data_IF_522598415365
#
_entry.id   IF_522598415365
#
_cell.length_a   1.000
_cell.length_b   1.000
_cell.length_c   1.000
_cell.angle_alpha   90.00
_cell.angle_beta   90.00
_cell.angle_gamma   90.00
#
_symmetry.space_group_name_H-M   'P 1'
#
loop_
_entity.id
_entity.type
_entity.pdbx_description
1 polymer ?
#
# COMPACT_ATOMS: atom_id res chain seq x y z
N UNK A 1 43.22 57.50 -1.34
CA UNK A 1 44.69 56.78 -1.07
C UNK A 1 43.98 56.00 -0.06
N UNK A 2 44.24 54.54 0.07
CA UNK A 2 44.79 53.67 1.08
C UNK A 2 43.85 53.76 2.28
N UNK A 3 42.78 52.66 2.67
CA UNK A 3 43.41 52.01 3.81
C UNK A 3 42.74 52.08 4.75
N UNK A 4 41.74 51.50 5.63
CA UNK A 4 41.92 50.36 6.85
C UNK A 4 41.03 49.29 6.46
N UNK A 5 41.62 48.12 6.34
CA UNK A 5 41.24 46.74 6.76
C UNK A 5 41.41 46.58 8.12
N UNK A 6 40.14 46.00 8.73
CA UNK A 6 40.18 45.18 9.80
C UNK A 6 39.69 43.86 10.06
N UNK A 7 40.27 43.08 9.99
CA UNK A 7 39.25 41.68 9.69
C UNK A 7 39.53 41.11 11.12
N UNK A 8 39.80 39.90 11.41
CA UNK A 8 39.20 39.13 12.55
C UNK A 8 38.73 39.64 13.34
N UNK A 9 37.34 38.74 13.84
CA UNK A 9 37.37 36.81 14.34
C UNK A 9 35.79 36.63 14.94
N UNK A 10 35.36 35.62 14.63
CA UNK A 10 33.96 34.71 14.64
C UNK A 10 33.90 35.13 16.72
N UNK A 11 32.78 34.78 16.70
CA UNK A 11 31.77 34.23 17.39
C UNK A 11 30.41 33.24 16.85
N UNK A 12 30.78 32.14 17.17
CA UNK A 12 29.60 31.27 16.90
C UNK A 12 27.92 31.92 18.31
N UNK A 13 26.99 32.16 17.35
CA UNK A 13 25.93 32.38 18.35
C UNK A 13 24.74 30.98 17.45
N UNK A 14 24.57 29.77 17.89
CA UNK A 14 23.27 29.19 17.41
C UNK A 14 22.30 30.05 17.31
N UNK A 15 21.40 29.98 16.36
CA UNK A 15 20.33 30.62 16.64
C UNK A 15 19.29 29.24 16.20
N UNK A 16 18.57 28.99 16.75
CA UNK A 16 17.79 27.93 16.95
C UNK A 16 16.60 28.54 15.80
N UNK A 17 15.86 27.21 15.53
CA UNK A 17 14.71 27.21 14.34
C UNK A 17 13.40 27.69 15.04
N UNK A 18 12.84 28.87 14.81
CA UNK A 18 11.28 29.30 14.68
C UNK A 18 10.71 29.50 13.79
N UNK A 19 10.12 28.64 13.00
CA UNK A 19 8.56 29.00 12.69
C UNK A 19 8.29 30.13 11.51
N UNK A 20 8.78 30.09 10.51
CA UNK A 20 8.01 30.46 9.58
C UNK A 20 7.67 30.08 8.14
N UNK A 21 6.47 29.67 8.04
CA UNK A 21 5.53 29.32 6.80
C UNK A 21 4.15 28.70 7.14
N UNK A 22 3.73 28.96 7.82
CA UNK A 22 2.20 28.08 7.96
C UNK A 22 1.25 28.62 7.19
N UNK A 23 1.58 27.93 5.89
CA UNK A 23 0.66 28.01 4.45
C UNK A 23 0.65 27.13 3.38
N UNK A 24 -0.16 25.77 3.73
CA UNK A 24 -0.08 25.08 2.96
C UNK A 24 -1.55 24.22 2.85
N UNK A 25 -2.16 24.22 4.19
CA UNK A 25 -3.18 23.35 4.11
C UNK A 25 -4.77 23.72 3.75
N UNK A 26 -4.79 25.32 3.81
CA UNK A 26 -5.96 26.08 3.50
C UNK A 26 -6.59 26.38 2.12
N UNK A 27 -5.61 26.33 1.09
CA UNK A 27 -5.33 26.26 -0.45
C UNK A 27 -5.62 25.59 -0.93
N UNK A 28 -5.00 24.38 -0.65
CA UNK A 28 -4.89 22.92 -0.61
C UNK A 28 -6.54 22.58 -0.79
N UNK A 29 -7.22 22.50 0.29
CA UNK A 29 -8.35 22.57 0.91
C UNK A 29 -9.71 23.00 0.13
N UNK A 30 -9.43 24.45 -0.22
CA UNK A 30 -10.19 25.29 -1.25
C UNK A 30 -9.98 24.84 -2.64
N UNK A 31 -9.19 24.49 -3.30
CA UNK A 31 -8.55 23.53 -4.34
C UNK A 31 -9.89 22.67 -4.60
N UNK A 32 -9.64 21.91 -3.72
CA UNK A 32 -9.94 20.52 -3.86
C UNK A 32 -11.78 20.02 -3.68
N UNK A 33 -12.60 21.81 -2.86
CA UNK A 33 -13.50 21.73 -3.62
C UNK A 33 -14.01 22.06 -4.35
N UNK A 34 -13.47 22.75 -5.19
CA UNK A 34 -14.32 23.59 -6.96
C UNK A 34 -13.72 22.46 -7.64
N UNK A 35 -12.62 21.97 -7.81
CA UNK A 35 -12.18 21.21 -8.47
C UNK A 35 -13.04 19.71 -8.93
N UNK A 36 -13.48 20.26 -9.99
CA UNK A 36 -14.72 18.94 -10.50
C UNK A 36 -13.66 17.80 -11.57
N UNK A 37 -13.45 16.45 -11.46
CA UNK A 37 -13.13 15.59 -11.43
C UNK A 37 -13.42 15.18 -13.21
N UNK A 38 -12.34 15.52 -14.34
CA UNK A 38 -13.11 15.40 -15.57
C UNK A 38 -13.59 13.87 -15.63
N UNK A 39 -14.39 13.48 -16.62
CA UNK A 39 -15.29 12.34 -17.14
C UNK A 39 -14.30 11.13 -17.67
N UNK A 40 -13.51 11.63 -18.55
CA UNK A 40 -12.59 11.11 -19.44
C UNK A 40 -11.29 11.45 -19.32
N UNK A 41 -10.55 10.51 -19.57
CA UNK A 41 -9.09 11.01 -19.04
C UNK A 41 -8.32 11.42 -20.17
N UNK A 42 -9.20 11.61 -21.79
CA UNK A 42 -8.43 13.00 -22.71
C UNK A 42 -9.01 13.89 -22.54
N UNK A 43 -9.88 14.55 -21.94
CA UNK A 43 -10.48 15.59 -21.77
C UNK A 43 -9.49 16.56 -21.04
N UNK A 44 -8.94 16.21 -20.11
CA UNK A 44 -7.98 16.68 -19.10
C UNK A 44 -6.99 15.89 -18.57
N UNK A 45 -5.91 15.34 -19.18
CA UNK A 45 -5.06 14.38 -18.50
C UNK A 45 -4.20 14.52 -17.23
N UNK A 46 -3.74 15.93 -16.81
CA UNK A 46 -3.32 16.03 -16.09
C UNK A 46 -4.16 16.44 -14.80
N UNK A 47 -5.43 16.49 -14.79
CA UNK A 47 -6.26 16.94 -13.82
C UNK A 47 -6.81 15.56 -13.74
N UNK A 48 -6.98 14.86 -14.36
CA UNK A 48 -7.56 13.27 -14.50
C UNK A 48 -6.58 12.56 -13.54
N UNK A 49 -4.93 12.76 -13.89
CA UNK A 49 -3.83 11.88 -13.00
C UNK A 49 -4.19 12.57 -11.15
N UNK A 50 -4.49 13.71 -11.24
CA UNK A 50 -4.67 14.50 -9.86
C UNK A 50 -5.78 14.07 -9.26
N UNK A 51 -6.52 13.73 -9.76
CA UNK A 51 -8.09 13.34 -9.29
C UNK A 51 -7.80 11.68 -8.86
N UNK A 52 -7.04 10.90 -9.40
CA UNK A 52 -6.48 9.21 -9.11
C UNK A 52 -5.73 9.57 -7.57
N UNK A 53 -4.69 10.83 -7.68
CA UNK A 53 -3.96 10.85 -6.80
C UNK A 53 -4.52 11.16 -5.61
N UNK A 54 -5.67 12.26 -5.36
CA UNK A 54 -6.66 12.46 -4.37
C UNK A 54 -7.39 11.38 -3.89
N UNK A 55 -7.96 10.17 -4.44
CA UNK A 55 -8.98 9.20 -4.14
C UNK A 55 -7.99 7.74 -3.48
N UNK A 56 -6.27 8.03 -4.00
CA UNK A 56 -5.48 7.25 -3.60
C UNK A 56 -5.30 7.37 -2.05
N UNK A 57 -5.18 8.75 -1.61
CA UNK A 57 -4.87 9.45 -0.34
C UNK A 57 -5.85 9.49 0.71
N UNK A 58 -7.37 9.64 -0.22
CA UNK A 58 -8.64 9.71 0.94
C UNK A 58 -9.20 8.13 0.68
N UNK A 59 -7.71 6.85 0.56
CA UNK A 59 -8.41 5.23 0.75
C UNK A 59 -9.58 4.79 -0.43
N UNK A 60 -9.93 5.39 -1.12
CA UNK A 60 -10.90 5.43 -1.95
C UNK A 60 -10.76 4.69 -3.13
N UNK A 61 -10.16 3.17 -2.78
CA UNK A 61 -9.50 2.55 -3.59
C UNK A 61 -10.40 2.08 -4.88
N UNK A 62 -11.61 1.48 -4.22
CA UNK A 62 -12.49 1.26 -5.59
C UNK A 62 -12.72 2.20 -7.11
N UNK A 63 -12.93 3.54 -6.40
CA UNK A 63 -12.96 4.59 -7.59
C UNK A 63 -11.54 4.74 -8.47
N UNK A 64 -10.67 4.73 -7.54
CA UNK A 64 -9.61 5.12 -8.54
C UNK A 64 -8.80 3.82 -9.24
N UNK A 65 -9.66 2.71 -8.61
CA UNK A 65 -9.36 1.86 -9.52
C UNK A 65 -10.18 1.35 -10.66
N UNK A 66 -11.10 1.93 -10.69
CA UNK A 66 -12.22 2.13 -11.82
C UNK A 66 -11.91 3.42 -12.49
N UNK A 67 -11.24 4.48 -12.20
CA UNK A 67 -10.91 5.33 -12.99
C UNK A 67 -9.90 5.60 -13.93
N UNK A 68 -8.88 4.44 -13.46
CA UNK A 68 -7.48 4.03 -14.15
C UNK A 68 -7.68 2.78 -14.90
N UNK A 69 -8.75 2.27 -15.13
CA UNK A 69 -9.26 1.04 -15.61
C UNK A 69 -9.78 2.05 -17.31
N UNK A 70 -11.02 3.25 -16.54
CA UNK A 70 -11.12 3.96 -17.71
C UNK A 70 -10.22 4.86 -18.78
N UNK A 71 -9.12 4.79 -17.91
CA UNK A 71 -7.86 5.99 -18.30
C UNK A 71 -7.19 5.10 -19.62
N UNK A 72 -7.28 3.49 -19.54
CA UNK A 72 -6.47 2.50 -19.75
C UNK A 72 -7.21 2.21 -20.94
N UNK A 73 -8.27 2.06 -20.76
CA UNK A 73 -9.13 1.85 -21.76
C UNK A 73 -9.25 2.93 -23.16
N UNK A 74 -8.95 4.06 -22.92
CA UNK A 74 -8.48 5.31 -23.86
C UNK A 74 -7.21 5.64 -23.92
N UNK A 75 -6.04 5.56 -23.59
CA UNK A 75 -4.88 5.08 -23.57
C UNK A 75 -4.21 3.81 -24.38
N UNK A 76 -4.94 2.78 -24.65
CA UNK A 76 -4.76 1.28 -25.56
C UNK A 76 -4.53 1.76 -26.39
N UNK A 77 -5.86 2.33 -27.14
CA UNK A 77 -5.23 2.64 -28.76
C UNK A 77 -4.68 3.27 -28.90
N UNK A 78 -4.23 4.66 -28.53
CA UNK A 78 -3.09 5.62 -28.92
C UNK A 78 -1.70 4.89 -28.59
N UNK A 79 -1.58 3.54 -28.02
CA UNK A 79 -0.49 3.13 -27.56
C UNK A 79 -0.37 2.01 -28.59
N UNK A 80 -1.25 1.20 -29.11
CA UNK A 80 -1.13 0.35 -29.94
C UNK A 80 -1.09 1.33 -31.56
N UNK A 81 -1.45 1.80 -31.73
CA UNK A 81 -1.01 2.99 -33.11
C UNK A 81 -0.15 2.97 -32.80
N UNK A 82 0.86 3.93 -31.96
CA UNK A 82 2.16 4.39 -31.73
C UNK A 82 2.64 4.62 -30.60
N UNK A 83 3.51 4.06 -29.92
CA UNK A 83 4.22 4.12 -28.26
C UNK A 83 4.54 5.79 -28.08
N UNK A 84 5.26 6.16 -28.63
CA UNK A 84 5.34 7.70 -28.60
C UNK A 84 4.48 8.73 -29.60
N UNK A 85 3.51 8.21 -29.76
CA UNK A 85 2.35 9.44 -30.00
C UNK A 85 2.30 10.06 -28.66
N UNK A 86 1.95 10.87 -28.51
CA UNK A 86 1.56 11.98 -27.73
C UNK A 86 -0.04 11.86 -26.70
N UNK A 87 -0.43 11.90 -25.82
CA UNK A 87 -1.84 11.89 -24.86
C UNK A 87 -2.44 13.14 -25.76
N UNK A 88 -3.46 12.82 -26.23
CA UNK A 88 -4.00 14.68 -26.39
C UNK A 88 -4.33 15.07 -25.11
N UNK A 89 -4.49 16.49 -25.65
CA UNK A 89 -4.65 17.36 -24.06
C UNK A 89 -3.59 17.47 -23.27
N UNK A 90 -2.51 16.68 -23.42
CA UNK A 90 -1.36 16.72 -21.99
C UNK A 90 -1.29 17.82 -21.92
N UNK A 91 -0.91 19.33 -21.91
CA UNK A 91 -0.83 20.04 -21.87
C UNK A 91 -2.43 21.23 -21.85
N UNK A 92 -2.53 21.55 -20.80
CA UNK A 92 -3.68 22.42 -20.65
C UNK A 92 -3.39 23.35 -19.67
N UNK A 93 -4.00 24.81 -19.49
CA UNK A 93 -4.11 25.91 -18.74
C UNK A 93 -3.06 25.97 -17.63
N UNK A 94 -3.11 25.24 -16.74
CA UNK A 94 -2.95 24.84 -15.47
C UNK A 94 -1.90 23.67 -15.12
N UNK A 95 -1.88 22.86 -16.35
CA UNK A 95 -0.96 21.52 -15.73
C UNK A 95 -0.24 20.99 -16.95
N UNK A 96 0.79 20.36 -17.16
CA UNK A 96 1.13 18.97 -18.12
C UNK A 96 1.26 17.73 -17.76
N UNK A 97 1.74 17.04 -18.50
CA UNK A 97 2.12 15.81 -17.91
C UNK A 97 3.42 15.97 -18.21
N UNK A 98 4.46 15.18 -17.30
CA UNK A 98 6.07 15.30 -17.08
C UNK A 98 6.27 14.44 -18.92
N UNK A 99 5.70 13.78 -19.02
CA UNK A 99 6.01 13.27 -20.16
C UNK A 99 4.83 12.79 -21.17
N UNK A 100 4.21 13.14 -22.08
CA UNK A 100 2.86 12.94 -22.93
C UNK A 100 2.91 11.34 -23.42
N UNK A 101 4.57 10.92 -23.93
CA UNK A 101 4.20 9.56 -25.14
C UNK A 101 3.15 8.67 -23.91
N UNK A 102 2.33 8.24 -25.06
CA UNK A 102 1.62 7.08 -24.84
C UNK A 102 2.31 5.99 -23.47
N UNK A 103 3.43 5.19 -23.93
CA UNK A 103 4.08 4.04 -23.71
C UNK A 103 4.41 4.65 -21.82
N UNK A 104 4.47 6.31 -21.40
CA UNK A 104 4.65 6.55 -20.20
C UNK A 104 3.65 6.68 -19.56
N UNK A 105 2.89 7.14 -20.09
CA UNK A 105 1.84 7.49 -19.52
C UNK A 105 0.94 5.96 -19.38
N UNK A 106 0.39 5.60 -20.33
CA UNK A 106 0.32 3.82 -19.80
C UNK A 106 0.87 3.31 -18.57
N UNK A 107 2.69 3.34 -18.58
CA UNK A 107 3.40 2.50 -17.40
C UNK A 107 2.72 3.45 -16.18
N UNK A 108 2.62 4.94 -16.21
CA UNK A 108 2.12 5.30 -14.88
C UNK A 108 0.90 4.82 -14.70
N UNK A 109 -0.26 4.92 -15.58
CA UNK A 109 -1.93 4.09 -15.31
C UNK A 109 -1.35 2.69 -14.30
N UNK A 110 -0.77 1.99 -15.02
CA UNK A 110 -0.31 0.16 -14.90
C UNK A 110 0.03 0.61 -13.22
N UNK A 111 1.41 1.72 -13.31
CA UNK A 111 2.08 1.56 -11.87
C UNK A 111 1.03 1.94 -10.46
N UNK A 112 -0.07 2.82 -10.79
CA UNK A 112 -0.44 3.16 -10.16
C UNK A 112 -1.88 2.24 -9.50
N UNK A 113 -2.86 1.78 -10.83
CA UNK A 113 -3.25 0.31 -10.35
C UNK A 113 -2.89 -0.63 -9.69
N UNK A 114 -1.50 -1.21 -9.69
CA UNK A 114 -0.51 -1.87 -9.05
C UNK A 114 -0.74 -1.29 -7.72
N UNK A 115 -0.42 0.24 -7.39
CA UNK A 115 -0.75 0.68 -5.97
C UNK A 115 -1.76 0.88 -5.48
N UNK A 116 -2.41 1.16 -6.02
CA UNK A 116 -4.16 0.81 -5.99
C UNK A 116 -4.67 -0.70 -5.31
N UNK A 117 -4.67 -1.87 -6.34
CA UNK A 117 -4.63 -2.89 -5.48
C UNK A 117 -3.78 -3.68 -4.47
N UNK A 118 -2.34 -3.11 -4.39
CA UNK A 118 -1.71 -3.23 -3.13
C UNK A 118 -2.42 -2.98 -1.55
N UNK A 119 -2.23 -0.97 -1.64
CA UNK A 119 -3.27 -0.98 -1.09
C UNK A 119 -4.79 -1.24 -0.46
N UNK A 120 -5.53 -1.33 -1.33
CA UNK A 120 -6.55 -2.41 -1.18
C UNK A 120 -6.39 -3.48 -0.45
N UNK A 121 -5.23 -4.47 -0.84
CA UNK A 121 -5.32 -6.03 -0.08
C UNK A 121 -5.05 -5.44 1.25
N UNK A 122 -4.21 -4.36 1.33
CA UNK A 122 -3.48 -4.07 2.52
C UNK A 122 -4.67 -3.88 3.71
N UNK A 123 -5.47 -3.01 3.45
CA UNK A 123 -6.70 -2.63 3.99
C UNK A 123 -8.01 -3.20 3.67
N UNK A 124 -8.18 -4.50 3.54
CA UNK A 124 -9.36 -5.46 3.83
C UNK A 124 -9.50 -5.56 5.40
N UNK A 125 -10.58 -5.55 5.98
CA UNK A 125 -11.15 -5.71 6.80
C UNK A 125 -11.82 -6.99 7.18
N UNK A 126 -11.72 -7.74 8.27
CA UNK A 126 -11.95 -9.15 8.39
C UNK A 126 -13.42 -8.46 9.39
N UNK A 127 -14.46 -8.15 8.47
CA UNK A 127 -15.33 -7.64 8.81
C UNK A 127 -16.49 -8.68 8.91
N UNK A 128 -16.17 -10.45 8.06
CA UNK A 128 -17.23 -11.10 7.96
C UNK A 128 -16.64 -12.10 8.98
N UNK A 129 -15.66 -12.31 9.50
CA UNK A 129 -15.22 -13.05 10.82
C UNK A 129 -15.87 -12.24 12.04
N UNK A 130 -15.94 -10.81 12.37
CA UNK A 130 -16.08 -10.11 13.37
C UNK A 130 -17.55 -10.35 13.28
N UNK A 131 -18.34 -10.67 12.19
CA UNK A 131 -19.99 -10.62 11.90
C UNK A 131 -20.27 -12.18 12.78
N UNK A 132 -19.53 -13.06 12.57
CA UNK A 132 -20.04 -14.44 12.69
C UNK A 132 -19.89 -14.60 13.96
N UNK A 133 -18.59 -14.00 14.91
CA UNK A 133 -19.13 -13.76 16.48
C UNK A 133 -19.76 -12.70 16.81
N UNK A 134 -20.11 -12.06 16.28
CA UNK A 134 -21.07 -10.72 16.74
C UNK A 134 -22.38 -11.25 17.18
N UNK A 135 -22.81 -11.89 15.58
CA UNK A 135 -23.93 -13.19 15.93
C UNK A 135 -23.83 -13.76 17.41
N UNK A 136 -23.10 -14.61 17.25
CA UNK A 136 -23.54 -15.39 18.19
C UNK A 136 -23.43 -15.06 19.48
N UNK A 137 -22.34 -13.85 19.90
CA UNK A 137 -22.76 -13.44 21.08
C UNK A 137 -23.90 -12.51 21.22
N UNK A 138 -24.58 -11.70 20.59
CA UNK A 138 -25.62 -10.90 20.76
C UNK A 138 -27.11 -12.25 21.22
N UNK A 139 -26.53 -13.32 20.34
CA UNK A 139 -27.60 -14.21 21.08
C UNK A 139 -27.28 -14.72 22.47
N UNK A 140 -26.39 -15.03 22.81
CA UNK A 140 -26.05 -15.70 24.16
C UNK A 140 -26.53 -14.35 24.86
N UNK A 141 -25.87 -13.14 24.56
CA UNK A 141 -26.03 -11.71 25.52
C UNK A 141 -27.59 -11.45 25.00
N UNK A 142 -28.38 -11.86 24.31
CA UNK A 142 -30.24 -12.15 24.50
C UNK A 142 -30.84 -13.35 25.93
N UNK A 143 -29.80 -14.10 26.43
CA UNK A 143 -30.42 -14.57 27.03
C UNK A 143 -29.84 -14.61 28.79
N UNK A 144 -29.35 -13.14 28.67
CA UNK A 144 -28.47 -13.23 29.83
C UNK A 144 -27.43 -13.53 30.12
N UNK A 145 -26.59 -14.03 29.29
CA UNK A 145 -25.17 -14.57 29.27
C UNK A 145 -24.35 -13.28 29.31
N UNK A 146 -23.15 -13.26 29.88
CA UNK A 146 -22.38 -11.93 29.77
C UNK A 146 -21.22 -12.03 29.13
N UNK A 147 -20.30 -10.93 28.72
CA UNK A 147 -18.91 -11.36 28.20
C UNK A 147 -17.78 -12.30 29.05
N UNK A 148 -17.91 -12.65 29.80
CA UNK A 148 -17.25 -13.12 30.80
C UNK A 148 -17.60 -14.67 30.45
N UNK A 149 -18.95 -15.02 30.89
CA UNK A 149 -19.31 -16.47 30.91
C UNK A 149 -19.19 -17.21 29.02
N UNK A 150 -19.40 -16.24 28.16
CA UNK A 150 -19.38 -16.61 26.96
C UNK A 150 -17.80 -16.94 26.71
N UNK A 151 -16.41 -15.99 26.71
CA UNK A 151 -15.31 -15.93 26.81
C UNK A 151 -14.77 -17.49 27.91
N UNK A 152 -15.12 -17.72 28.59
CA UNK A 152 -14.60 -18.75 29.58
C UNK A 152 -15.30 -19.76 28.87
N UNK A 153 -16.52 -20.34 28.08
CA UNK A 153 -16.87 -21.75 27.28
C UNK A 153 -15.66 -21.18 26.09
N UNK A 154 -15.56 -20.33 25.30
CA UNK A 154 -14.79 -20.28 24.29
C UNK A 154 -13.46 -20.81 24.21
N UNK A 155 -12.79 -20.11 25.62
CA UNK A 155 -11.26 -20.11 25.79
C UNK A 155 -11.44 -22.14 26.57
N UNK A 156 -12.60 -22.79 27.34
CA UNK A 156 -12.63 -24.37 27.04
C UNK A 156 -12.88 -24.86 26.00
N UNK A 157 -13.54 -24.74 25.06
CA UNK A 157 -13.35 -25.15 23.61
C UNK A 157 -12.34 -25.12 23.36
N UNK A 158 -11.86 -23.96 23.16
CA UNK A 158 -10.12 -23.79 22.42
C UNK A 158 -9.73 -24.74 23.43
N UNK A 159 -8.97 -24.83 24.36
CA UNK A 159 -8.35 -25.34 25.26
C UNK A 159 -8.43 -27.21 24.61
N UNK A 160 -9.73 -27.46 25.34
CA UNK A 160 -10.35 -29.15 24.53
C UNK A 160 -9.86 -29.23 22.96
N UNK A 161 -9.88 -28.70 21.80
CA UNK A 161 -9.43 -28.87 20.83
C UNK A 161 -7.97 -28.93 20.58
N UNK A 162 -7.54 -27.87 20.82
CA UNK A 162 -5.74 -27.70 20.77
C UNK A 162 -5.03 -28.03 21.54
N UNK A 163 -5.32 -27.99 22.57
CA UNK A 163 -4.65 -28.80 24.04
C UNK A 163 -4.99 -29.65 24.79
N UNK A 164 -6.03 -30.79 24.46
CA UNK A 164 -6.41 -32.13 25.33
C UNK A 164 -6.03 -32.28 26.28
N UNK A 165 -4.40 -32.48 26.49
CA UNK A 165 -3.52 -32.74 27.93
C UNK A 165 -3.95 -31.64 29.05
N UNK A 166 -4.42 -30.50 29.10
CA UNK A 166 -4.55 -29.60 29.46
C UNK A 166 -6.41 -29.26 30.08
N UNK A 167 -7.25 -30.37 29.57
CA UNK A 167 -8.19 -30.21 29.74
C UNK A 167 -8.00 -31.61 30.98
N UNK A 168 -8.61 -30.67 32.09
CA UNK A 168 -8.66 -31.51 33.80
C UNK A 168 -10.20 -32.15 33.43
N UNK A 169 -10.57 -33.07 34.49
CA UNK A 169 -11.92 -33.00 34.84
C UNK A 169 -12.63 -32.38 35.59
N UNK A 170 -12.33 -31.58 35.75
CA UNK A 170 -13.14 -30.50 36.64
C UNK A 170 -12.95 -29.32 35.45
N UNK A 171 -12.03 -29.13 33.96
CA UNK A 171 -12.56 -28.55 33.69
C UNK A 171 -13.90 -28.65 32.37
N UNK A 172 -13.62 -30.05 32.33
CA UNK A 172 -14.20 -30.60 31.27
C UNK A 172 -16.11 -30.85 32.05
N UNK A 173 -16.12 -31.06 33.37
CA UNK A 173 -17.25 -31.29 34.09
C UNK A 173 -18.37 -29.00 33.71
N UNK A 174 -16.63 -28.30 34.13
CA UNK A 174 -17.22 -26.83 33.71
C UNK A 174 -17.84 -26.31 32.34
N UNK A 175 -17.21 -27.11 31.61
CA UNK A 175 -17.56 -27.11 29.97
C UNK A 175 -18.70 -27.13 29.52
N UNK A 176 -19.27 -28.61 29.94
CA UNK A 176 -19.76 -29.49 29.62
C UNK A 176 -21.61 -28.85 30.51
N UNK A 177 -21.54 -27.89 31.46
CA UNK A 177 -22.53 -27.00 32.37
C UNK A 177 -22.79 -26.19 31.82
N UNK A 178 -21.51 -25.30 31.07
CA UNK A 178 -21.84 -24.07 30.55
C UNK A 178 -22.74 -24.10 29.21
N UNK A 179 -22.25 -25.50 28.39
CA UNK A 179 -22.94 -25.59 27.22
C UNK A 179 -24.55 -26.10 27.76
N UNK A 180 -24.80 -26.64 28.42
CA UNK A 180 -26.05 -26.81 29.12
C UNK A 180 -26.66 -25.50 29.95
N UNK A 181 -25.86 -24.87 30.41
CA UNK A 181 -26.61 -23.84 30.51
C UNK A 181 -27.31 -22.84 29.39
N UNK A 182 -25.76 -22.63 28.34
CA UNK A 182 -26.45 -21.73 27.05
C UNK A 182 -27.45 -21.95 26.63
N UNK A 183 -27.75 -23.93 26.25
CA UNK A 183 -28.55 -24.54 25.90
C UNK A 183 -28.09 -24.42 24.09
N UNK A 184 -26.11 -24.85 24.20
CA UNK A 184 -25.39 -25.21 23.29
C UNK A 184 -24.95 -26.57 23.29
N UNK A 185 -24.99 -27.37 21.81
CA UNK A 185 -24.18 -28.70 21.57
C UNK A 185 -22.68 -27.92 21.09
N UNK A 186 -21.61 -28.85 21.27
CA UNK A 186 -20.14 -28.67 20.96
C UNK A 186 -20.31 -28.32 19.79
N UNK A 187 -21.17 -29.52 18.88
CA UNK A 187 -21.37 -28.84 17.45
C UNK A 187 -21.42 -27.49 17.24
N UNK A 188 -22.43 -27.20 17.57
CA UNK A 188 -22.64 -25.09 17.24
C UNK A 188 -21.67 -24.21 17.57
N UNK A 189 -20.62 -25.03 18.41
CA UNK A 189 -19.04 -24.32 18.82
C UNK A 189 -18.52 -24.52 17.54
N UNK A 190 -18.50 -25.67 17.12
CA UNK A 190 -17.75 -26.40 15.78
C UNK A 190 -18.30 -25.30 14.68
N UNK A 191 -19.34 -25.84 14.54
CA UNK A 191 -20.00 -24.85 12.88
C UNK A 191 -19.49 -23.34 13.29
N UNK A 192 -19.55 -22.75 14.57
CA UNK A 192 -19.34 -21.14 14.66
C UNK A 192 -18.03 -21.19 14.26
N UNK A 193 -16.75 -21.86 14.51
CA UNK A 193 -15.53 -21.82 14.14
C UNK A 193 -14.95 -21.86 12.54
N UNK A 194 -15.95 -23.08 11.73
CA UNK A 194 -15.76 -23.34 10.56
C UNK A 194 -16.84 -22.24 9.93
N UNK A 195 -17.60 -21.54 10.05
CA UNK A 195 -18.23 -20.13 9.47
C UNK A 195 -16.98 -19.10 9.74
N UNK A 196 -16.42 -18.99 10.79
CA UNK A 196 -15.34 -18.24 11.10
C UNK A 196 -14.36 -17.87 10.01
N UNK A 197 -14.08 -19.73 10.44
CA UNK A 197 -12.50 -19.87 9.20
C UNK A 197 -12.98 -19.73 7.93
N UNK A 198 -13.92 -20.34 7.52
CA UNK A 198 -14.32 -19.95 5.91
C UNK A 198 -14.36 -18.18 5.60
N UNK A 199 -14.78 -17.59 6.25
CA UNK A 199 -14.85 -16.26 6.48
C UNK A 199 -13.80 -15.67 6.43
N UNK A 200 -12.38 -15.71 7.45
CA UNK A 200 -11.39 -15.60 6.85
C UNK A 200 -10.39 -15.86 5.68
N UNK A 201 -10.25 -17.34 5.60
CA UNK A 201 -9.91 -17.82 3.90
C UNK A 201 -10.11 -17.03 3.21
N UNK A 202 -11.67 -16.56 2.58
CA UNK A 202 -12.53 -15.61 1.68
C UNK A 202 -11.96 -14.52 1.84
N UNK A 203 -11.34 -13.65 2.87
CA UNK A 203 -10.57 -12.40 2.89
C UNK A 203 -9.29 -12.27 2.30
N UNK A 204 -8.49 -13.78 2.77
CA UNK A 204 -7.17 -13.70 2.39
C UNK A 204 -7.37 -14.12 1.13
N UNK A 205 -7.89 -15.14 0.70
CA UNK A 205 -8.20 -15.06 -0.89
C UNK A 205 -7.97 -13.94 -1.89
N UNK A 206 -9.33 -13.28 -1.32
CA UNK A 206 -9.22 -11.94 -2.20
C UNK A 206 -8.29 -11.17 -2.10
N UNK A 207 -7.53 -10.56 -0.74
CA UNK A 207 -6.26 -10.48 -0.71
C UNK A 207 -5.20 -10.80 -1.49
N UNK A 208 -4.67 -12.14 -1.41
CA UNK A 208 -3.94 -13.02 -2.93
C UNK A 208 -4.42 -12.60 -3.82
N UNK A 209 -5.39 -12.16 -4.21
CA UNK A 209 -5.64 -11.95 -5.80
C UNK A 209 -5.73 -10.79 -6.17
N UNK A 210 -5.72 -9.85 -5.23
CA UNK A 210 -5.11 -8.51 -5.27
C UNK A 210 -4.10 -8.03 -5.17
N UNK A 211 -2.95 -8.49 -4.70
CA UNK A 211 -1.39 -9.01 -4.73
C UNK A 211 -0.92 -9.78 -5.69
N UNK A 212 -1.49 -10.31 -6.46
CA UNK A 212 -1.56 -10.93 -7.69
C UNK A 212 -1.75 -9.79 -8.78
N UNK A 213 -2.60 -9.40 -8.48
CA UNK A 213 -3.31 -7.84 -9.25
C UNK A 213 -2.17 -7.10 -9.65
N UNK A 214 -1.92 -6.78 -8.15
CA UNK A 214 -0.70 -6.03 -8.12
C UNK A 214 0.88 -5.70 -8.47
N UNK A 215 1.42 -6.62 -8.52
CA UNK A 215 2.10 -7.27 -9.08
C UNK A 215 2.24 -7.47 -10.41
N UNK A 216 0.95 -7.98 -11.05
CA UNK A 216 0.66 -8.02 -12.75
C UNK A 216 1.24 -6.53 -13.20
N UNK A 217 0.63 -5.85 -12.79
CA UNK A 217 0.22 -4.21 -13.17
C UNK A 217 1.50 -3.27 -13.19
N UNK A 218 1.98 -3.63 -11.72
CA UNK A 218 3.54 -2.90 -11.73
C UNK A 218 4.72 -3.80 -12.65
N UNK A 219 5.19 -4.92 -12.95
CA UNK A 219 5.49 -5.62 -13.94
C UNK A 219 4.98 -5.25 -14.89
N UNK A 220 3.52 -4.45 -15.82
CA UNK A 220 3.44 -4.12 -16.80
C UNK A 220 4.13 -2.92 -16.99
N UNK A 221 3.98 -2.06 -16.00
CA UNK A 221 4.32 -0.61 -15.98
C UNK A 221 6.04 -0.65 -16.04
N UNK A 222 6.88 -1.59 -15.73
CA UNK A 222 8.65 -1.43 -15.98
C UNK A 222 8.53 -2.21 -17.63
N UNK A 223 7.65 -2.78 -17.96
CA UNK A 223 8.02 -3.29 -19.17
C UNK A 223 7.39 -2.49 -20.74
N UNK A 224 6.31 -1.69 -20.39
CA UNK A 224 6.33 -0.29 -20.56
C UNK A 224 7.01 0.39 -21.33
N UNK A 225 7.35 0.97 -20.17
CA UNK A 225 8.51 1.98 -19.63
C UNK A 225 9.42 1.73 -18.43
N UNK A 226 10.66 1.12 -19.43
CA UNK A 226 11.90 0.56 -18.78
C UNK A 226 12.75 1.50 -18.41
N UNK A 227 12.52 2.77 -18.58
CA UNK A 227 13.41 3.66 -17.11
C UNK A 227 11.82 4.64 -16.52
N UNK A 228 11.21 3.77 -15.94
CA UNK A 228 10.43 4.56 -15.02
C UNK A 228 10.52 3.98 -13.35
N UNK A 229 11.52 5.01 -13.46
CA UNK A 229 12.13 4.92 -11.83
C UNK A 229 10.64 4.49 -10.42
N UNK A 230 9.80 5.02 -10.41
CA UNK A 230 8.51 5.55 -9.59
C UNK A 230 8.37 3.71 -9.96
N UNK A 231 8.09 3.12 -11.12
CA UNK A 231 7.22 1.87 -11.03
C UNK A 231 8.39 0.58 -10.49
N UNK A 232 9.48 0.89 -10.59
CA UNK A 232 10.71 -0.11 -10.05
C UNK A 232 10.58 0.90 -8.30
N UNK A 233 10.44 1.71 -8.27
CA UNK A 233 10.62 1.96 -6.43
C UNK A 233 9.83 1.03 -6.11
N UNK A 234 8.20 1.18 -6.90
CA UNK A 234 6.72 0.58 -6.27
C UNK A 234 6.66 -1.08 -6.13
N UNK A 235 7.80 -1.48 -7.13
CA UNK A 235 7.85 -2.52 -7.24
C UNK A 235 8.50 -3.21 -5.92
N UNK A 236 9.87 -2.27 -5.79
CA UNK A 236 10.98 -2.78 -4.70
C UNK A 236 9.72 -2.64 -3.38
N UNK A 237 8.88 -1.72 -3.40
CA UNK A 237 8.18 -1.29 -1.66
C UNK A 237 7.34 -3.07 -1.71
N UNK A 238 6.72 -3.30 -3.01
CA UNK A 238 5.63 -4.25 -3.24
C UNK A 238 6.24 -5.76 -2.88
N UNK A 239 7.56 -5.91 -3.28
CA UNK A 239 8.15 -7.35 -2.76
C UNK A 239 8.67 -7.22 -1.58
N UNK A 240 9.12 -6.36 -0.97
CA UNK A 240 9.44 -6.03 0.23
C UNK A 240 8.59 -5.91 1.46
N UNK A 241 7.58 -5.71 1.08
CA UNK A 241 6.35 -5.45 2.45
C UNK A 241 4.86 -6.33 1.94
N UNK A 242 5.04 -7.08 0.96
CA UNK A 242 3.45 -8.18 0.69
C UNK A 242 4.13 -9.70 0.45
N UNK A 243 5.45 -9.70 0.89
CA UNK A 243 6.17 -11.15 0.94
C UNK A 243 7.33 -11.09 2.24
N UNK A 244 7.02 -10.20 3.07
CA UNK A 244 7.78 -10.04 4.35
C UNK A 244 7.67 -10.99 5.51
N UNK A 245 7.10 -11.73 5.55
CA UNK A 245 6.92 -12.51 6.58
C UNK A 245 8.09 -13.86 7.30
N UNK A 246 8.25 -14.40 5.22
CA UNK A 246 8.39 -16.09 5.05
C UNK A 246 9.14 -15.97 3.68
N UNK A 247 9.38 -15.14 2.88
CA UNK A 247 9.96 -15.49 1.89
C UNK A 247 11.46 -14.65 1.60
N UNK A 248 12.52 -15.66 1.32
CA UNK A 248 13.89 -15.15 1.25
C UNK A 248 14.37 -14.11 -0.47
N UNK A 249 13.39 -15.23 -1.45
CA UNK A 249 13.60 -14.80 -2.90
C UNK A 249 12.67 -13.60 -3.35
N UNK A 250 11.66 -13.03 -2.11
CA UNK A 250 11.18 -11.79 -1.79
C UNK A 250 12.08 -10.75 -1.65
N UNK A 251 13.34 -11.26 -1.45
CA UNK A 251 14.20 -9.90 -0.72
C UNK A 251 15.19 -9.77 -1.71
N UNK A 252 15.76 -10.33 -3.26
CA UNK A 252 16.35 -10.34 -3.62
C UNK A 252 15.35 -9.25 -5.34
N UNK A 253 14.23 -10.29 -5.45
CA UNK A 253 13.61 -9.51 -6.16
C UNK A 253 13.36 -7.72 -5.90
N UNK A 254 13.03 -7.53 -4.34
CA UNK A 254 12.96 -6.30 -3.73
C UNK A 254 14.42 -5.50 -4.35
N UNK A 255 15.56 -6.11 -3.78
CA UNK A 255 17.13 -5.14 -3.89
C UNK A 255 17.52 -5.11 -5.29
N UNK A 256 16.74 -5.91 -6.89
CA UNK A 256 17.19 -5.26 -7.75
C UNK A 256 16.11 -4.50 -8.58
N UNK A 257 14.78 -4.36 -7.79
CA UNK A 257 13.97 -3.25 -8.26
C UNK A 257 14.43 -1.91 -7.75
N UNK A 258 14.82 -2.33 -6.17
CA UNK A 258 15.78 -0.72 -5.64
C UNK A 258 16.54 -0.52 -6.68
N UNK A 259 17.61 -0.92 -6.95
CA UNK A 259 18.92 -1.33 -7.47
C UNK A 259 18.46 0.10 -8.84
N UNK A 260 17.18 -1.22 -9.56
CA UNK A 260 17.20 -0.51 -11.24
C UNK A 260 16.24 0.84 -10.92
N UNK A 261 15.45 1.43 -10.18
CA UNK A 261 15.28 2.46 -9.48
C UNK A 261 16.45 3.49 -9.34
N UNK A 262 17.66 3.53 -8.75
CA UNK A 262 18.37 4.04 -8.50
C UNK A 262 19.26 4.17 -9.28
N UNK A 263 19.49 3.64 -10.36
CA UNK A 263 20.50 4.01 -11.61
C UNK A 263 19.00 4.64 -12.30
N UNK A 264 18.02 4.77 -12.67
CA UNK A 264 17.76 5.53 -13.42
C UNK A 264 16.93 6.95 -12.66
N UNK A 265 17.30 7.11 -11.27
CA UNK A 265 17.24 8.52 -10.73
C UNK A 265 18.41 9.07 -11.13
N UNK A 266 19.65 8.42 -10.59
CA UNK A 266 21.13 9.02 -10.59
C UNK A 266 21.27 9.56 -12.67
N UNK A 267 20.76 8.84 -13.71
CA UNK A 267 21.08 9.21 -14.94
C UNK A 267 20.22 10.75 -14.86
N UNK A 268 19.03 10.84 -14.68
CA UNK A 268 18.19 11.65 -14.45
C UNK A 268 18.39 13.01 -13.95
N UNK A 269 19.61 12.52 -13.14
CA UNK A 269 19.97 13.70 -11.64
C UNK A 269 19.12 14.16 -10.54
N UNK A 270 18.18 13.05 -10.22
CA UNK A 270 17.33 13.27 -9.09
C UNK A 270 18.12 12.89 -8.00
N UNK A 271 18.54 13.12 -7.25
CA UNK A 271 20.05 12.71 -6.36
C UNK A 271 19.05 12.47 -4.74
N UNK A 272 18.01 13.27 -4.86
CA UNK A 272 16.77 13.44 -3.78
C UNK A 272 16.12 11.65 -3.47
N UNK A 273 15.82 11.88 -4.48
CA UNK A 273 15.30 10.50 -4.98
C UNK A 273 16.14 9.39 -5.07
N UNK A 274 17.09 9.24 -5.47
CA UNK A 274 18.44 8.77 -5.48
C UNK A 274 18.63 7.84 -3.64
N UNK A 275 18.61 9.03 -3.41
CA UNK A 275 19.53 9.03 -1.55
C UNK A 275 18.24 7.71 -0.88
N UNK A 276 17.08 8.33 -1.12
CA UNK A 276 15.49 7.94 -0.20
C UNK A 276 15.38 6.29 -1.42
N UNK A 277 15.74 6.03 -2.06
CA UNK A 277 16.21 4.32 -2.69
C UNK A 277 16.79 3.65 -2.44
N UNK A 278 18.41 4.25 -2.15
CA UNK A 278 19.44 3.26 -1.68
C UNK A 278 19.46 3.47 0.04
N UNK A 279 18.75 4.70 0.28
CA UNK A 279 18.66 4.26 1.93
C UNK A 279 17.69 3.08 1.85
N UNK A 280 16.36 2.97 1.48
CA UNK A 280 15.17 1.79 1.33
C UNK A 280 16.15 0.62 0.92
N UNK A 281 16.60 -0.01 -0.08
CA UNK A 281 17.79 -0.97 -0.43
C UNK A 281 18.50 -0.97 1.12
N UNK A 282 19.32 -0.09 1.18
CA UNK A 282 20.01 -0.22 2.89
C UNK A 282 18.97 -0.89 3.92
N UNK A 283 18.10 -0.18 4.11
CA UNK A 283 17.43 -0.76 5.33
C UNK A 283 17.44 -2.55 5.72
N UNK A 284 17.01 -2.60 4.13
CA UNK A 284 16.43 -4.22 3.89
C UNK A 284 17.69 -4.73 4.11
N UNK A 285 18.72 -4.22 3.51
CA UNK A 285 19.61 -5.18 3.47
C UNK A 285 21.09 -4.31 3.17
N UNK A 286 21.70 -4.29 4.75
CA UNK A 286 22.84 -3.53 4.60
C UNK A 286 23.88 -4.55 3.82
N UNK A 287 23.91 -5.84 3.45
CA UNK A 287 24.38 -6.19 2.89
C UNK A 287 24.81 -6.77 1.53
N UNK A 288 23.73 -6.00 0.63
CA UNK A 288 22.98 -6.38 -0.41
C UNK A 288 24.32 -5.99 -1.28
N UNK A 289 24.39 -6.88 -2.52
CA UNK A 289 25.52 -6.83 -3.64
C UNK A 289 24.98 -6.03 -4.71
N UNK A 290 23.94 -5.37 -4.55
CA UNK A 290 23.34 -4.23 -5.43
C UNK A 290 23.66 -2.62 -4.60
N UNK A 291 24.28 -2.57 -3.41
CA UNK A 291 24.67 -1.55 -3.10
C UNK A 291 26.10 -1.33 -2.91
N UNK A 292 26.81 -2.66 -3.16
CA UNK A 292 28.51 -2.88 -3.57
C UNK A 292 28.11 -1.74 -5.15
N UNK A 293 27.15 -2.50 -6.09
CA UNK A 293 27.36 -1.78 -7.31
C UNK A 293 27.17 -0.49 -7.73
N UNK A 294 26.27 -0.42 -6.88
CA UNK A 294 25.81 1.33 -7.12
C UNK A 294 27.01 2.24 -6.66
N UNK A 295 28.14 2.11 -5.31
CA UNK A 295 28.90 2.62 -4.69
C UNK A 295 30.38 2.13 -5.88
N UNK A 296 30.24 0.82 -6.77
CA UNK A 296 31.72 1.05 -7.92
C UNK A 296 31.09 1.81 -8.89
N UNK A 297 30.04 2.08 -9.49
CA UNK A 297 29.35 3.31 -10.88
C UNK A 297 29.34 4.60 -9.80
N UNK A 298 29.36 4.76 -8.86
CA UNK A 298 29.65 5.98 -8.25
C UNK A 298 31.19 6.54 -8.37
N UNK A 299 32.33 6.04 -8.74
CA UNK A 299 33.67 6.61 -8.71
C UNK A 299 34.53 6.35 -10.15
N UNK A 300 33.32 6.51 -11.24
CA UNK A 300 33.63 6.89 -12.63
C UNK A 300 33.10 8.35 -12.91
#
# INVERSE_FOLDING_TARGET
MKKKILLLTAALSVFTASSGFAKPASFEKQIEKRLQCPKDFLQNPPLYFYCIYRDYHNHKYDDGIKKIKLALKEVEPILKENPNKPIPNAKQKLGSLKDPRAFKVASDLHMLLGMFYYKKAMNLKDTATSKVFRKFYSKLEKKGFNFFQVNELMTLYSMKKLFPENMTKEREKKYRELLKKMGLKESDLDRLMEESQAAAERVDKERLSLLQKAVQELQTAVKLDPNNAEAYYQLGNFYSGAMSEDMPEASEAAEEAYYKAALILKKEGDTAAYKEVVKRLKLMNPNSKYLKLLEKNGNA
#
